data_IF_330970826717
#
_entry.id   IF_330970826717
#
_cell.length_a   1.000
_cell.length_b   1.000
_cell.length_c   1.000
_cell.angle_alpha   90.00
_cell.angle_beta   90.00
_cell.angle_gamma   90.00
#
_symmetry.space_group_name_H-M   'P 1'
#
loop_
_entity.id
_entity.type
_entity.pdbx_description
1 polymer ?
#
# COMPACT_ATOMS: atom_id res chain seq x y z
N UNK A 1 -3.29 -34.83 42.14
CA UNK A 1 -5.09 -35.01 41.80
C UNK A 1 -4.92 -33.49 40.96
N UNK A 2 -5.38 -34.00 39.59
CA UNK A 2 -5.45 -33.29 38.27
C UNK A 2 -6.91 -33.40 38.28
N UNK A 3 -7.32 -31.58 37.81
CA UNK A 3 -8.19 -31.61 36.62
C UNK A 3 -8.03 -30.18 36.09
N UNK A 4 -7.28 -31.07 34.49
CA UNK A 4 -7.40 -30.31 33.51
C UNK A 4 -8.35 -30.21 32.28
N UNK A 5 -9.38 -29.95 32.37
CA UNK A 5 -10.67 -30.63 31.40
C UNK A 5 -9.91 -29.87 29.98
N UNK A 6 -9.55 -30.88 29.22
CA UNK A 6 -9.30 -30.62 27.60
C UNK A 6 -10.48 -30.71 26.88
N UNK A 7 -10.94 -29.71 25.95
CA UNK A 7 -11.70 -29.56 24.85
C UNK A 7 -10.99 -30.32 24.37
N UNK A 8 -11.71 -31.54 23.78
CA UNK A 8 -11.87 -32.78 22.49
C UNK A 8 -11.50 -31.92 21.48
N UNK A 9 -10.06 -32.07 21.10
CA UNK A 9 -9.43 -31.82 19.61
C UNK A 9 -9.93 -33.30 19.05
N UNK A 10 -10.90 -33.20 18.07
CA UNK A 10 -11.22 -33.81 17.11
C UNK A 10 -10.57 -34.12 15.73
N UNK A 11 -9.35 -34.74 15.92
CA UNK A 11 -8.84 -35.11 14.47
C UNK A 11 -8.13 -34.26 13.52
N UNK A 12 -6.45 -34.06 14.02
CA UNK A 12 -5.83 -33.94 12.54
C UNK A 12 -6.00 -33.11 11.57
N UNK A 13 -5.66 -32.05 11.49
CA UNK A 13 -5.89 -31.12 10.24
C UNK A 13 -4.72 -30.40 10.08
N UNK A 14 -3.29 -30.78 11.48
CA UNK A 14 -2.19 -29.93 11.49
C UNK A 14 -1.37 -29.87 10.76
N UNK A 15 -0.91 -31.47 10.00
CA UNK A 15 0.30 -32.07 9.64
C UNK A 15 0.51 -31.82 8.18
N UNK A 16 0.07 -30.66 7.32
CA UNK A 16 0.26 -30.20 5.97
C UNK A 16 1.44 -29.05 6.43
N UNK A 17 2.50 -29.25 5.58
CA UNK A 17 3.43 -28.40 5.30
C UNK A 17 2.39 -27.01 4.08
N UNK A 18 2.25 -26.02 4.87
CA UNK A 18 1.86 -24.75 3.80
C UNK A 18 2.99 -24.14 3.29
N UNK A 19 3.51 -24.11 2.24
CA UNK A 19 4.34 -22.78 1.92
C UNK A 19 3.96 -21.53 1.04
N UNK A 20 4.05 -20.44 2.16
CA UNK A 20 4.01 -19.39 1.69
C UNK A 20 5.29 -18.42 0.66
N UNK A 21 4.98 -18.49 -0.30
CA UNK A 21 5.90 -17.01 -1.03
C UNK A 21 6.06 -15.77 -0.45
N UNK A 22 7.14 -15.19 -0.92
CA UNK A 22 7.35 -13.75 -0.90
C UNK A 22 6.53 -13.01 -1.10
N UNK A 23 5.84 -11.78 -1.05
CA UNK A 23 5.21 -10.76 -2.36
C UNK A 23 3.76 -11.11 -2.82
N UNK A 24 3.33 -10.07 -2.70
CA UNK A 24 1.65 -10.30 -3.60
C UNK A 24 1.52 -9.95 -4.87
N UNK A 25 0.43 -11.01 -5.36
CA UNK A 25 0.30 -11.10 -7.05
C UNK A 25 -0.90 -10.94 -7.25
N UNK A 26 -0.89 -10.16 -8.60
CA UNK A 26 -2.36 -9.50 -9.16
C UNK A 26 -3.15 -11.03 -8.80
N UNK A 27 -4.20 -10.93 -9.16
CA UNK A 27 -4.95 -11.96 -10.09
C UNK A 27 -6.83 -11.68 -9.91
N UNK A 28 -7.35 -12.59 -11.03
CA UNK A 28 -8.94 -12.17 -10.85
C UNK A 28 -9.30 -13.49 -10.45
N UNK A 29 -10.34 -13.39 -10.36
CA UNK A 29 -11.31 -14.58 -9.37
C UNK A 29 -12.10 -15.01 -10.91
N UNK A 30 -12.27 -16.81 -10.98
CA UNK A 30 -13.11 -17.14 -12.09
C UNK A 30 -14.01 -16.95 -11.73
N UNK A 31 -15.55 -16.95 -12.80
CA UNK A 31 -16.94 -16.91 -12.82
C UNK A 31 -17.18 -18.05 -12.76
N UNK A 32 -16.62 -19.22 -11.44
CA UNK A 32 -17.07 -20.19 -11.38
C UNK A 32 -16.38 -20.90 -10.15
N UNK A 33 -17.82 -21.74 -9.37
CA UNK A 33 -17.22 -22.19 -8.12
C UNK A 33 -17.55 -23.82 -8.55
N UNK A 34 -17.36 -24.66 -7.38
CA UNK A 34 -17.29 -26.28 -7.44
C UNK A 34 -17.68 -26.54 -5.85
N UNK A 35 -18.57 -27.14 -6.16
CA UNK A 35 -18.80 -27.67 -4.55
C UNK A 35 -17.82 -28.54 -4.03
N UNK A 36 -17.84 -28.40 -2.43
CA UNK A 36 -17.18 -29.38 -1.41
C UNK A 36 -17.10 -29.71 0.15
N UNK A 37 -17.34 -31.14 0.14
CA UNK A 37 -17.46 -31.67 1.39
C UNK A 37 -16.52 -31.58 2.20
N UNK A 38 -16.40 -30.62 3.32
CA UNK A 38 -14.83 -30.92 4.51
C UNK A 38 -15.41 -32.44 5.02
N UNK A 39 -16.16 -32.04 5.59
CA UNK A 39 -16.75 -33.47 6.11
C UNK A 39 -17.87 -33.65 6.04
N UNK A 40 -18.55 -34.80 6.54
CA UNK A 40 -20.06 -35.76 6.45
C UNK A 40 -21.12 -34.22 6.89
N UNK A 41 -21.69 -33.92 6.24
CA UNK A 41 -22.75 -32.85 6.85
C UNK A 41 -22.97 -31.65 6.57
N UNK A 42 -21.42 -31.13 6.30
CA UNK A 42 -21.05 -29.84 5.86
C UNK A 42 -20.70 -29.64 4.07
N UNK A 43 -21.32 -29.11 3.57
CA UNK A 43 -20.94 -28.28 2.31
C UNK A 43 -20.33 -26.70 2.42
N UNK A 44 -19.56 -26.72 1.36
CA UNK A 44 -19.10 -25.77 1.09
C UNK A 44 -18.66 -25.73 -0.26
N UNK A 45 -17.88 -24.35 -0.62
CA UNK A 45 -17.87 -24.03 -2.14
C UNK A 45 -15.99 -24.05 -2.17
N UNK A 46 -15.83 -24.36 -3.62
CA UNK A 46 -14.34 -23.95 -3.82
C UNK A 46 -14.38 -22.99 -5.14
N UNK A 47 -13.97 -22.00 -4.94
CA UNK A 47 -13.25 -20.61 -6.51
C UNK A 47 -12.31 -20.31 -6.59
N UNK A 48 -12.26 -19.91 -7.72
CA UNK A 48 -10.38 -20.18 -8.32
C UNK A 48 -10.11 -18.42 -8.80
N UNK A 49 -8.90 -18.41 -8.65
CA UNK A 49 -8.33 -17.37 -9.21
C UNK A 49 -7.21 -17.68 -10.19
N UNK A 50 -6.86 -16.68 -11.09
CA UNK A 50 -5.49 -16.90 -12.44
C UNK A 50 -5.01 -15.46 -11.26
N UNK A 51 -3.79 -15.94 -11.36
CA UNK A 51 -2.82 -14.83 -11.69
C UNK A 51 -2.30 -13.97 -12.83
N UNK A 52 -2.26 -12.75 -12.48
CA UNK A 52 -1.97 -11.83 -13.94
C UNK A 52 -0.98 -10.73 -13.61
N UNK A 53 -0.24 -10.89 -12.82
CA UNK A 53 1.38 -10.69 -12.64
C UNK A 53 2.25 -12.46 -12.20
N UNK A 54 3.54 -12.11 -12.34
CA UNK A 54 4.41 -12.77 -12.66
C UNK A 54 4.28 -13.41 -11.10
N UNK A 55 4.55 -14.79 -10.87
CA UNK A 55 4.90 -15.39 -10.22
C UNK A 55 5.80 -15.90 -9.69
N UNK A 56 6.37 -15.65 -7.43
CA UNK A 56 7.48 -15.89 -7.58
C UNK A 56 8.26 -16.99 -8.22
N UNK A 57 9.26 -17.64 -8.14
CA UNK A 57 10.20 -18.56 -9.32
C UNK A 57 9.96 -20.02 -8.58
N UNK A 58 9.77 -20.03 -7.04
CA UNK A 58 9.45 -21.11 -6.16
C UNK A 58 8.24 -21.30 -6.58
N UNK A 59 7.97 -20.67 -7.10
CA UNK A 59 6.25 -21.39 -7.39
C UNK A 59 6.03 -21.68 -8.78
N UNK A 60 7.33 -22.05 -9.59
CA UNK A 60 7.22 -22.70 -10.90
C UNK A 60 6.25 -22.27 -12.16
N UNK A 61 6.38 -22.94 -12.89
CA UNK A 61 5.67 -22.39 -14.48
C UNK A 61 4.09 -22.31 -14.11
N UNK A 62 3.58 -21.90 -12.65
CA UNK A 62 2.32 -21.48 -12.27
C UNK A 62 1.51 -22.56 -12.65
N UNK A 63 0.36 -22.77 -11.73
CA UNK A 63 -0.61 -23.61 -11.73
C UNK A 63 -1.32 -23.54 -12.86
N UNK A 64 -1.49 -24.85 -13.21
CA UNK A 64 -2.56 -25.22 -14.60
C UNK A 64 -3.93 -24.77 -14.74
N UNK A 65 -4.17 -24.62 -12.82
CA UNK A 65 -5.96 -24.64 -12.72
C UNK A 65 -6.12 -23.09 -12.04
N UNK A 66 -5.32 -22.28 -11.89
CA UNK A 66 -5.33 -21.41 -10.86
C UNK A 66 -5.26 -21.30 -9.08
N UNK A 67 -5.17 -20.64 -8.50
CA UNK A 67 -5.55 -20.52 -7.19
C UNK A 67 -6.75 -21.04 -6.71
N UNK A 68 -6.44 -21.85 -5.27
CA UNK A 68 -8.03 -22.51 -5.11
C UNK A 68 -8.27 -21.38 -3.82
N UNK A 69 -9.62 -20.88 -3.30
CA UNK A 69 -10.01 -20.37 -2.03
C UNK A 69 -11.07 -21.75 -1.68
N UNK A 70 -11.65 -21.67 -0.95
CA UNK A 70 -12.75 -21.75 -0.26
C UNK A 70 -13.56 -20.89 0.14
N UNK A 71 -15.03 -20.72 0.15
CA UNK A 71 -15.87 -19.92 0.56
C UNK A 71 -15.68 -19.20 1.83
N UNK A 72 -15.60 -20.57 2.57
CA UNK A 72 -15.54 -20.78 3.88
C UNK A 72 -14.66 -20.27 4.89
N UNK A 73 -13.71 -19.65 3.99
CA UNK A 73 -12.04 -18.95 4.49
C UNK A 73 -12.05 -17.66 3.92
N UNK A 74 -13.02 -17.38 3.04
CA UNK A 74 -13.28 -16.07 2.88
C UNK A 74 -14.31 -15.12 3.10
N UNK A 75 -14.99 -15.36 4.35
CA UNK A 75 -15.80 -14.57 4.95
C UNK A 75 -17.02 -15.39 5.61
N UNK A 76 -17.47 -16.11 4.66
CA UNK A 76 -19.05 -17.21 4.24
C UNK A 76 -18.74 -18.55 5.60
N UNK A 77 -20.02 -18.66 5.92
CA UNK A 77 -20.60 -19.93 6.65
C UNK A 77 -19.76 -21.44 5.79
N UNK A 78 -19.86 -21.84 6.63
CA UNK A 78 -20.18 -23.63 5.89
C UNK A 78 -22.15 -23.90 5.69
N UNK A 79 -22.51 -24.08 4.48
CA UNK A 79 -23.52 -24.74 4.50
C UNK A 79 -24.85 -23.03 4.21
N UNK A 80 -23.25 -21.96 3.90
CA UNK A 80 -24.24 -20.87 3.54
C UNK A 80 -24.98 -20.49 2.53
N UNK A 81 -25.08 -21.27 1.55
CA UNK A 81 -25.27 -21.65 0.21
C UNK A 81 -25.96 -23.13 -0.54
N UNK A 82 -27.24 -22.91 -1.09
CA UNK A 82 -27.69 -24.05 -1.28
C UNK A 82 -27.56 -24.47 -1.84
N UNK A 83 -26.71 -24.11 -3.07
CA UNK A 83 -26.08 -24.99 -4.65
C UNK A 83 -24.97 -23.82 -5.02
N UNK A 84 -24.63 -24.45 -5.85
CA UNK A 84 -23.30 -23.69 -7.15
C UNK A 84 -23.60 -21.94 -7.40
N UNK A 85 -24.87 -22.30 -7.97
CA UNK A 85 -25.54 -21.19 -8.47
C UNK A 85 -25.53 -20.05 -7.57
N UNK A 86 -25.99 -20.36 -6.24
CA UNK A 86 -26.20 -18.81 -5.24
C UNK A 86 -24.84 -18.61 -4.55
N UNK A 87 -23.61 -19.61 -4.72
CA UNK A 87 -22.33 -19.48 -3.88
C UNK A 87 -21.69 -18.93 -5.51
N UNK A 88 -22.03 -19.12 -6.40
CA UNK A 88 -21.32 -17.89 -7.50
C UNK A 88 -21.83 -16.77 -7.83
N UNK A 89 -23.33 -16.28 -7.43
CA UNK A 89 -23.83 -15.02 -7.58
C UNK A 89 -23.43 -14.58 -6.44
N UNK A 90 -23.33 -14.87 -5.47
CA UNK A 90 -22.23 -14.39 -3.73
C UNK A 90 -21.01 -13.89 -4.34
N UNK A 91 -20.13 -15.00 -4.52
CA UNK A 91 -18.75 -14.70 -4.78
C UNK A 91 -18.88 -13.57 -6.34
N UNK A 92 -19.53 -13.63 -7.12
CA UNK A 92 -19.72 -12.31 -8.00
C UNK A 92 -19.83 -10.91 -7.90
N UNK A 93 -21.04 -10.89 -6.92
CA UNK A 93 -21.41 -9.56 -6.00
C UNK A 93 -20.31 -9.63 -5.30
N UNK A 94 -19.49 -10.10 -4.04
CA UNK A 94 -18.84 -9.37 -3.34
C UNK A 94 -17.09 -9.41 -4.31
N UNK A 95 -16.74 -10.03 -5.27
CA UNK A 95 -15.21 -10.11 -5.86
C UNK A 95 -15.52 -10.01 -7.75
N UNK A 96 -16.69 -10.22 -8.05
CA UNK A 96 -16.80 -10.50 -9.41
C UNK A 96 -16.52 -8.91 -9.91
N UNK A 97 -15.81 -9.34 -11.08
CA UNK A 97 -15.45 -8.30 -12.02
C UNK A 97 -14.20 -7.03 -11.60
N UNK A 98 -13.48 -7.64 -10.28
CA UNK A 98 -12.73 -6.76 -9.40
C UNK A 98 -11.54 -7.41 -9.22
N UNK A 99 -10.22 -7.02 -9.53
CA UNK A 99 -8.71 -7.34 -9.21
C UNK A 99 -8.65 -7.44 -7.96
N UNK A 100 -8.05 -9.17 -7.38
CA UNK A 100 -7.54 -9.40 -6.31
C UNK A 100 -5.91 -9.73 -5.86
N UNK A 101 -5.93 -9.46 -5.01
CA UNK A 101 -4.75 -9.55 -4.36
C UNK A 101 -4.63 -10.69 -3.70
N UNK A 102 -3.03 -11.61 -3.49
CA UNK A 102 -2.96 -12.66 -2.78
C UNK A 102 -1.95 -13.14 -2.60
N UNK A 103 -1.38 -13.60 -1.69
CA UNK A 103 0.05 -14.72 -1.69
C UNK A 103 -0.01 -15.53 -1.98
N UNK A 104 0.93 -15.86 -2.65
CA UNK A 104 0.77 -17.15 -3.33
C UNK A 104 1.27 -18.46 -2.67
N UNK A 105 0.81 -19.35 -2.40
CA UNK A 105 0.81 -20.61 -1.07
C UNK A 105 0.48 -22.02 -1.84
N UNK A 106 1.56 -22.90 -1.06
CA UNK A 106 1.59 -24.19 -2.02
C UNK A 106 0.96 -25.32 -0.90
N UNK A 107 0.49 -25.92 -0.38
CA UNK A 107 -0.31 -26.68 0.45
C UNK A 107 0.21 -28.28 -0.50
N UNK A 108 0.91 -28.93 0.72
CA UNK A 108 1.35 -30.29 0.54
C UNK A 108 1.85 -30.74 -0.41
N UNK A 109 2.86 -30.15 -1.13
CA UNK A 109 3.75 -29.62 -2.28
C UNK A 109 2.87 -29.50 -3.56
N UNK A 110 1.49 -29.52 -3.22
CA UNK A 110 0.62 -30.19 -4.71
C UNK A 110 -0.79 -29.38 -5.11
N UNK A 111 -0.99 -28.66 -4.05
CA UNK A 111 -2.31 -27.36 -4.13
C UNK A 111 -1.79 -26.12 -3.81
N UNK A 112 -2.41 -25.57 -5.17
CA UNK A 112 -1.98 -23.79 -5.15
C UNK A 112 -3.02 -23.15 -4.39
N UNK A 113 -3.06 -23.13 -2.98
CA UNK A 113 -3.87 -22.44 -2.28
C UNK A 113 -4.00 -20.95 -1.69
N UNK A 114 -4.98 -19.99 -1.84
CA UNK A 114 -5.55 -18.77 -1.62
C UNK A 114 -5.80 -18.73 -0.03
N UNK A 115 -4.63 -18.42 0.78
CA UNK A 115 -4.64 -18.11 2.12
C UNK A 115 -5.35 -17.20 2.77
N UNK A 116 -4.70 -16.10 2.10
CA UNK A 116 -5.25 -14.76 1.76
C UNK A 116 -5.63 -13.90 0.67
N UNK A 117 -6.39 -13.39 0.38
CA UNK A 117 -7.31 -12.43 -0.38
C UNK A 117 -7.88 -11.43 0.01
N UNK A 118 -7.20 -10.04 -1.03
CA UNK A 118 -7.89 -8.65 -0.61
C UNK A 118 -8.38 -8.32 -2.05
N UNK A 119 -9.64 -7.52 -2.02
CA UNK A 119 -10.17 -7.00 -3.24
C UNK A 119 -9.22 -5.64 -3.42
N UNK A 120 -8.91 -5.34 -4.55
CA UNK A 120 -8.25 -3.66 -4.58
C UNK A 120 -8.88 -3.00 -5.48
N UNK A 121 -9.66 -3.24 -6.58
CA UNK A 121 -10.59 -2.62 -7.36
C UNK A 121 -10.98 -2.79 -8.40
N UNK A 122 -10.77 -1.97 -9.93
CA UNK A 122 -11.48 -2.30 -11.24
C UNK A 122 -10.07 -1.32 -12.12
N UNK A 123 -9.65 -1.35 -13.57
CA UNK A 123 -9.34 -0.27 -13.81
C UNK A 123 -10.62 -0.05 -15.30
N UNK A 124 -10.79 1.20 -15.93
CA UNK A 124 -11.63 1.01 -16.93
C UNK A 124 -11.05 -0.30 -18.02
N UNK A 125 -9.60 -0.29 -18.56
CA UNK A 125 -9.26 -0.93 -19.34
C UNK A 125 -8.96 -2.50 -18.65
N UNK A 126 -9.90 -3.15 -18.54
CA UNK A 126 -9.75 -5.03 -18.17
C UNK A 126 -9.32 -5.70 -19.27
N UNK A 127 -7.99 -5.69 -19.49
CA UNK A 127 -7.51 -6.54 -20.20
C UNK A 127 -7.16 -8.36 -20.01
N UNK A 128 -7.89 -9.08 -19.99
CA UNK A 128 -7.58 -10.40 -19.20
C UNK A 128 -6.33 -11.26 -19.37
N UNK A 129 -5.55 -10.84 -20.47
CA UNK A 129 -4.14 -11.09 -20.53
C UNK A 129 -2.96 -10.33 -20.73
N UNK A 130 -2.72 -9.40 -20.04
CA UNK A 130 -2.23 -8.33 -20.20
C UNK A 130 -0.84 -8.78 -19.29
N UNK A 131 0.35 -8.90 -19.07
CA UNK A 131 1.34 -9.17 -18.31
C UNK A 131 1.95 -8.29 -16.85
N UNK A 132 0.89 -8.08 -15.83
CA UNK A 132 0.94 -7.08 -15.07
C UNK A 132 2.34 -7.63 -13.91
N UNK A 133 3.06 -5.95 -14.36
CA UNK A 133 4.42 -5.92 -13.45
C UNK A 133 3.40 -5.12 -11.92
N UNK A 134 4.16 -5.60 -11.06
CA UNK A 134 3.60 -4.87 -9.73
C UNK A 134 5.00 -4.00 -9.59
N UNK A 135 4.93 -2.71 -9.07
CA UNK A 135 5.29 -1.24 -9.20
C UNK A 135 5.04 -1.28 -7.35
N UNK A 136 6.09 -1.40 -6.74
CA UNK A 136 6.13 -0.25 -5.08
C UNK A 136 5.81 1.19 -5.51
N UNK A 137 4.68 1.74 -4.55
CA UNK A 137 4.42 2.86 -4.14
C UNK A 137 3.91 2.76 -2.57
N UNK A 138 4.54 4.04 -2.62
CA UNK A 138 4.69 4.71 -1.34
C UNK A 138 3.67 5.88 -1.27
N UNK A 139 3.01 5.60 -0.35
CA UNK A 139 1.78 6.91 0.12
C UNK A 139 0.65 6.42 -0.86
N UNK A 140 -0.16 7.24 -0.70
CA UNK A 140 -1.42 7.63 -1.36
C UNK A 140 -1.86 8.85 -1.90
N UNK A 141 -3.11 8.39 -2.51
CA UNK A 141 -3.11 10.56 -3.14
C UNK A 141 -3.87 10.72 -1.89
N UNK A 142 -3.44 12.31 -1.51
CA UNK A 142 -4.21 12.91 -0.09
C UNK A 142 -3.08 12.59 1.16
N UNK A 143 -2.14 11.46 0.92
CA UNK A 143 -1.53 10.46 2.37
C UNK A 143 0.06 10.57 2.14
N UNK A 144 0.69 12.07 1.48
CA UNK A 144 1.78 11.64 0.46
C UNK A 144 3.20 11.17 1.79
N UNK A 145 4.07 10.16 1.00
CA UNK A 145 5.26 9.39 1.22
C UNK A 145 6.04 9.81 2.42
N UNK A 146 6.55 9.94 3.39
CA UNK A 146 7.27 10.73 3.89
C UNK A 146 7.21 11.59 4.89
N UNK A 147 5.94 11.79 5.42
CA UNK A 147 5.42 13.02 5.83
C UNK A 147 4.97 14.00 4.88
N UNK A 148 5.20 13.99 3.47
CA UNK A 148 5.20 15.22 2.48
C UNK A 148 6.82 15.73 2.08
N UNK A 149 7.76 15.15 2.99
CA UNK A 149 9.00 15.29 2.43
C UNK A 149 9.45 14.34 1.31
N UNK A 150 8.91 14.60 -0.15
CA UNK A 150 9.49 14.45 -1.37
C UNK A 150 11.22 14.21 -1.52
N UNK A 151 11.61 15.49 -0.84
CA UNK A 151 13.09 15.32 -0.89
C UNK A 151 13.91 14.53 -0.19
N UNK A 152 13.51 14.56 1.03
CA UNK A 152 13.67 13.31 1.90
C UNK A 152 13.83 11.96 1.44
N UNK A 153 12.09 11.41 0.45
CA UNK A 153 12.42 10.48 -0.30
C UNK A 153 13.21 10.34 -1.30
N UNK A 154 13.87 11.31 -1.96
CA UNK A 154 14.51 11.76 -3.28
C UNK A 154 16.34 10.97 -2.63
N UNK A 155 16.74 11.99 -1.32
CA UNK A 155 17.49 11.63 -0.91
C UNK A 155 17.92 10.23 -0.37
N UNK A 156 17.27 9.85 0.08
CA UNK A 156 16.96 8.45 0.71
C UNK A 156 17.57 7.22 -0.52
N UNK A 157 16.77 7.20 -1.95
CA UNK A 157 17.16 6.89 -2.84
C UNK A 157 18.46 6.85 -3.24
N UNK A 158 19.02 8.08 -3.35
CA UNK A 158 20.36 8.38 -3.89
C UNK A 158 21.38 7.67 -2.81
N UNK A 159 21.24 8.08 -1.76
CA UNK A 159 22.19 7.46 -0.47
C UNK A 159 21.78 6.11 -0.43
N UNK A 160 21.03 5.41 -1.28
CA UNK A 160 20.65 4.09 -0.53
C UNK A 160 20.18 4.08 0.70
N UNK A 161 19.47 4.40 1.27
CA UNK A 161 18.92 4.22 2.53
C UNK A 161 17.21 3.66 2.37
N UNK A 162 17.13 2.86 3.75
CA UNK A 162 15.77 2.42 3.63
C UNK A 162 14.88 3.31 3.78
N UNK A 163 13.56 3.01 2.40
CA UNK A 163 12.59 3.64 2.45
C UNK A 163 11.29 2.94 3.39
N UNK A 164 10.43 3.42 4.40
CA UNK A 164 9.88 2.71 4.96
C UNK A 164 8.41 2.57 4.06
N UNK A 165 7.77 1.40 4.48
CA UNK A 165 5.71 0.98 3.65
C UNK A 165 6.23 -0.02 2.93
N UNK A 166 7.04 -0.44 2.54
CA UNK A 166 7.35 -1.86 1.66
C UNK A 166 8.07 -3.17 2.63
N UNK A 167 7.04 -4.19 2.35
CA UNK A 167 7.82 -5.47 3.34
C UNK A 167 7.59 -6.37 2.49
N UNK A 168 8.54 -7.41 2.83
CA UNK A 168 8.49 -9.59 2.43
C UNK A 168 6.89 -9.67 1.97
N UNK A 169 6.10 -9.26 3.11
CA UNK A 169 4.72 -9.36 2.69
C UNK A 169 4.00 -9.33 1.44
N UNK A 170 4.43 -8.20 1.15
CA UNK A 170 3.88 -7.39 -0.29
C UNK A 170 4.78 -7.68 -1.31
N UNK A 171 5.92 -7.20 -1.43
CA UNK A 171 7.15 -7.72 -2.34
C UNK A 171 8.36 -8.66 -2.31
N UNK A 172 8.54 -9.07 -3.55
CA UNK A 172 9.53 -10.59 -3.43
C UNK A 172 10.96 -9.72 -3.72
N UNK A 173 11.68 -10.02 -3.44
CA UNK A 173 13.26 -9.64 -3.70
C UNK A 173 13.70 -10.58 -5.11
N UNK A 174 13.00 -11.35 -5.54
CA UNK A 174 13.60 -12.01 -7.04
C UNK A 174 13.16 -10.98 -7.90
N UNK A 175 11.93 -10.12 -7.50
CA UNK A 175 11.82 -8.79 -8.61
C UNK A 175 12.60 -8.02 -8.19
N UNK A 176 12.90 -7.58 -9.64
CA UNK A 176 13.42 -5.69 -9.57
C UNK A 176 12.19 -5.04 -10.22
N UNK A 177 11.84 -3.95 -9.51
CA UNK A 177 10.39 -2.99 -10.03
C UNK A 177 11.71 -2.04 -11.45
N UNK A 178 10.61 -1.87 -12.43
CA UNK A 178 11.06 -1.08 -13.20
C UNK A 178 10.60 0.59 -12.80
N UNK A 179 10.04 0.92 -12.16
CA UNK A 179 10.16 2.46 -11.62
C UNK A 179 8.85 2.08 -9.96
N UNK A 180 9.46 2.84 -9.24
CA UNK A 180 8.46 3.33 -8.37
C UNK A 180 7.94 4.22 -7.74
N UNK A 181 6.71 4.05 -7.18
CA UNK A 181 6.21 5.71 -6.87
C UNK A 181 6.00 6.54 -6.15
N UNK A 182 6.26 7.76 -5.78
CA UNK A 182 5.60 8.15 -4.58
C UNK A 182 4.79 9.09 -4.56
N UNK A 183 3.66 9.02 -3.60
CA UNK A 183 2.18 10.54 -3.45
C UNK A 183 2.82 11.38 -3.04
N UNK A 184 2.84 12.70 -3.55
CA UNK A 184 3.50 13.83 -3.10
C UNK A 184 2.50 14.79 -2.95
N UNK A 185 2.85 15.79 -1.87
CA UNK A 185 2.05 17.45 -2.31
C UNK A 185 1.85 17.51 -3.24
N UNK A 186 0.63 18.46 -3.44
CA UNK A 186 0.51 18.59 -5.03
C UNK A 186 1.10 20.12 -5.72
N UNK A 187 1.35 20.84 -4.09
CA UNK A 187 2.60 22.50 -4.32
C UNK A 187 1.89 23.49 -5.46
N UNK A 188 0.75 23.91 -5.25
CA UNK A 188 -0.40 24.33 -6.41
C UNK A 188 -0.28 24.12 -8.06
N UNK A 189 0.23 22.57 -8.21
CA UNK A 189 0.18 21.97 -9.31
C UNK A 189 1.78 21.94 -10.13
N UNK A 190 2.30 22.08 -9.39
CA UNK A 190 4.11 22.32 -9.42
C UNK A 190 4.56 20.53 -9.58
N UNK A 191 4.14 20.20 -8.25
CA UNK A 191 4.24 18.73 -8.22
C UNK A 191 3.49 18.03 -8.19
N UNK A 192 2.71 16.83 -9.42
CA UNK A 192 1.39 16.28 -9.83
C UNK A 192 0.78 15.41 -8.19
N UNK A 193 0.07 14.45 -8.11
CA UNK A 193 -0.58 13.41 -7.39
C UNK A 193 0.66 12.55 -6.88
N UNK A 194 1.65 12.20 -7.95
CA UNK A 194 2.81 11.55 -7.94
C UNK A 194 4.04 11.88 -8.38
N UNK A 195 5.23 11.49 -7.87
CA UNK A 195 6.79 11.22 -8.63
C UNK A 195 6.72 9.95 -8.72
N UNK A 196 6.81 9.69 -10.04
CA UNK A 196 7.91 8.35 -10.66
C UNK A 196 9.32 8.56 -10.54
N UNK A 197 9.96 7.59 -9.88
CA UNK A 197 11.03 7.04 -10.12
C UNK A 197 11.94 6.00 -10.62
N UNK A 198 13.22 5.67 -11.43
CA UNK A 198 13.32 5.06 -12.11
C UNK A 198 14.65 5.10 -12.44
N UNK A 199 15.63 4.36 -13.04
CA UNK A 199 16.81 4.50 -13.68
C UNK A 199 16.62 4.34 -14.56
N UNK A 200 17.74 5.84 -14.98
CA UNK A 200 18.31 6.62 -16.42
C UNK A 200 18.71 5.63 -17.01
N UNK A 201 19.99 4.86 -16.58
CA UNK A 201 20.58 3.58 -17.37
C UNK A 201 19.97 2.33 -17.21
N UNK A 202 19.30 2.07 -17.83
CA UNK A 202 19.13 0.65 -17.97
C UNK A 202 17.14 0.47 -17.99
N UNK A 203 16.68 -0.58 -17.86
CA UNK A 203 15.39 -1.41 -17.80
C UNK A 203 14.32 -1.23 -16.75
N UNK A 204 15.48 -1.45 -15.86
CA UNK A 204 14.55 -1.32 -14.14
C UNK A 204 15.97 -1.49 -13.32
N UNK A 205 15.63 -1.09 -11.50
CA UNK A 205 16.43 -1.20 -10.97
C UNK A 205 17.11 -2.79 -10.87
N UNK A 206 18.47 -2.20 -10.52
CA UNK A 206 19.53 -3.24 -10.25
C UNK A 206 19.26 -4.45 -9.15
N UNK A 207 19.25 -4.09 -7.65
CA UNK A 207 18.34 -4.37 -6.62
C UNK A 207 17.60 -3.64 -6.35
N UNK A 208 16.98 -4.55 -5.31
CA UNK A 208 15.87 -4.50 -4.51
C UNK A 208 16.09 -5.33 -3.29
N UNK A 209 16.27 -4.25 -1.90
CA UNK A 209 16.12 -5.25 -0.61
C UNK A 209 15.59 -5.04 -0.03
N UNK A 210 14.84 -5.69 0.82
CA UNK A 210 13.73 -5.56 1.84
C UNK A 210 14.47 -6.29 2.86
N UNK A 211 14.34 -5.00 4.32
CA UNK A 211 15.60 -5.77 5.43
C UNK A 211 15.00 -4.71 6.58
N UNK A 212 15.94 -4.91 7.64
CA UNK A 212 15.25 -3.59 8.61
C UNK A 212 15.64 -2.37 8.40
N UNK A 213 14.58 -1.24 9.00
CA UNK A 213 14.00 -0.05 8.54
C UNK A 213 13.26 0.18 6.97
N UNK A 214 13.48 -0.77 5.84
CA UNK A 214 12.39 -0.76 4.82
C UNK A 214 13.05 -1.06 3.87
N UNK A 215 12.74 -0.93 2.29
CA UNK A 215 13.37 -0.94 1.22
C UNK A 215 14.09 -0.13 0.44
N UNK A 216 15.35 -0.82 -0.12
CA UNK A 216 16.48 -0.24 -0.80
C UNK A 216 16.16 -1.01 -1.75
N UNK A 217 16.72 0.41 -2.81
CA UNK A 217 16.69 0.45 -4.18
C UNK A 217 18.32 0.63 -4.78
N UNK A 218 18.64 -0.02 -5.92
CA UNK A 218 20.04 0.20 -6.15
C UNK A 218 20.11 0.37 -7.72
N UNK A 219 20.50 1.39 -8.83
CA UNK A 219 20.12 1.67 -9.88
C UNK A 219 20.97 2.56 -10.34
N UNK A 220 22.29 3.10 -9.74
CA UNK A 220 22.63 3.90 -10.86
C UNK A 220 22.54 5.67 -10.91
N UNK A 221 21.99 6.17 -11.60
CA UNK A 221 21.91 7.42 -11.97
C UNK A 221 20.10 7.14 -11.86
N UNK A 222 19.48 8.30 -11.09
CA UNK A 222 18.49 8.36 -10.91
C UNK A 222 17.22 9.23 -11.57
N UNK A 223 16.29 9.11 -12.52
CA UNK A 223 15.27 9.84 -12.92
C UNK A 223 14.49 9.90 -12.05
N UNK A 224 13.45 10.74 -12.55
CA UNK A 224 12.42 10.92 -11.88
C UNK A 224 10.70 11.58 -13.01
N UNK A 225 9.76 11.65 -12.73
CA UNK A 225 8.77 12.12 -13.55
C UNK A 225 7.96 12.38 -12.36
N UNK A 226 7.27 13.50 -12.42
CA UNK A 226 5.87 13.89 -12.19
C UNK A 226 4.39 13.27 -13.17
N UNK A 227 3.58 12.82 -12.35
CA UNK A 227 2.74 12.55 -12.82
C UNK A 227 1.11 12.62 -12.23
N UNK A 228 0.11 13.37 -12.72
CA UNK A 228 -0.85 13.05 -12.08
C UNK A 228 -2.02 12.00 -12.30
N UNK A 229 -3.15 12.20 -11.22
CA UNK A 229 -3.91 10.61 -11.35
C UNK A 229 -5.43 10.81 -12.43
N UNK A 230 -5.47 11.81 -13.07
CA UNK A 230 -6.13 12.26 -14.81
C UNK A 230 -4.87 12.08 -15.47
N UNK A 231 -3.68 11.13 -15.55
CA UNK A 231 -3.23 11.17 -16.83
C UNK A 231 -3.78 9.44 -17.18
N UNK A 232 -3.68 9.45 -18.97
CA UNK A 232 -4.67 8.81 -19.67
C UNK A 232 -4.19 7.27 -18.57
N UNK A 233 -3.05 6.68 -18.94
CA UNK A 233 -2.29 5.88 -18.55
C UNK A 233 -2.83 5.41 -16.94
N UNK A 234 -2.52 6.14 -16.12
CA UNK A 234 -3.33 6.20 -14.69
C UNK A 234 -4.36 6.02 -14.31
N UNK A 235 -5.23 6.80 -14.85
CA UNK A 235 -6.37 6.19 -15.09
C UNK A 235 -7.25 5.35 -15.47
N UNK A 236 -6.47 5.05 -16.73
CA UNK A 236 -7.03 4.09 -17.31
C UNK A 236 -6.47 2.19 -17.33
N UNK A 237 -5.59 2.40 -17.02
CA UNK A 237 -4.58 0.66 -17.14
C UNK A 237 -3.60 0.72 -15.98
N UNK A 238 -3.61 1.65 -14.91
CA UNK A 238 -2.92 1.52 -13.88
C UNK A 238 -3.77 0.98 -12.45
N UNK A 239 -3.45 -0.04 -12.16
CA UNK A 239 -4.48 -0.74 -10.30
C UNK A 239 -3.14 -0.03 -9.67
N UNK A 240 -4.04 0.87 -9.15
CA UNK A 240 -3.72 1.44 -7.84
C UNK A 240 -4.51 0.43 -6.24
N UNK A 241 -3.58 -0.34 -5.77
CA UNK A 241 -4.07 -1.17 -4.81
C UNK A 241 -4.46 -0.26 -3.33
N UNK A 242 -5.84 -0.72 -2.92
CA UNK A 242 -6.44 -0.49 -1.26
C UNK A 242 -5.71 -0.57 -0.22
N UNK A 243 -5.45 -2.18 -0.63
CA UNK A 243 -5.43 -2.77 0.61
C UNK A 243 -2.88 -2.90 0.87
N UNK A 244 -2.77 -2.46 -0.46
CA UNK A 244 -1.05 -2.64 -0.12
C UNK A 244 -0.57 -1.57 -1.13
N UNK A 245 0.59 -1.59 -0.63
CA UNK A 245 1.70 -0.33 -1.32
C UNK A 245 2.21 -0.98 -2.44
N UNK A 246 0.95 -1.15 -3.17
CA UNK A 246 2.02 -1.95 -5.06
C UNK A 246 0.41 -1.40 -5.67
N UNK A 247 1.50 -1.07 -6.84
CA UNK A 247 0.12 -0.95 -8.31
C UNK A 247 0.35 -1.84 -8.67
N UNK A 248 -0.21 -2.00 -9.88
CA UNK A 248 0.07 -2.93 -10.90
C UNK A 248 -0.22 -2.64 -12.40
N UNK A 249 0.94 -2.33 -13.34
CA UNK A 249 1.10 -1.98 -14.55
C UNK A 249 1.01 -2.95 -15.78
N UNK A 250 0.12 -2.54 -16.77
CA UNK A 250 0.25 -3.86 -17.82
C UNK A 250 2.16 -3.70 -18.66
N UNK A 251 2.62 -4.44 -18.77
CA UNK A 251 4.29 -4.42 -19.01
C UNK A 251 4.36 -3.09 -20.34
N UNK A 252 3.29 -3.48 -21.28
CA UNK A 252 3.55 -2.14 -22.49
C UNK A 252 3.19 -1.03 -22.04
N UNK A 253 2.87 -0.28 -20.86
CA UNK A 253 2.68 1.34 -20.32
C UNK A 253 4.05 1.74 -19.79
N UNK A 254 4.43 0.36 -19.17
CA UNK A 254 6.43 0.80 -18.41
C UNK A 254 6.76 1.70 -19.19
N UNK A 255 7.62 1.78 -20.66
CA UNK A 255 8.58 2.35 -21.07
C UNK A 255 7.69 3.76 -21.30
N UNK A 256 6.19 3.68 -21.87
CA UNK A 256 5.72 5.09 -21.95
C UNK A 256 5.24 5.96 -20.31
N UNK A 257 5.56 5.39 -18.92
CA UNK A 257 5.32 6.02 -17.74
C UNK A 257 6.53 6.61 -18.29
N UNK A 258 7.56 5.54 -18.10
CA UNK A 258 9.25 6.41 -18.16
C UNK A 258 9.70 7.54 -18.76
N UNK A 259 9.36 7.11 -20.28
CA UNK A 259 9.32 8.12 -21.22
C UNK A 259 8.81 10.06 -20.58
N UNK A 260 10.61 10.36 -20.90
CA UNK A 260 10.41 12.35 -20.68
C UNK A 260 10.70 12.31 -18.84
N UNK A 261 11.68 11.41 -18.81
CA UNK A 261 12.50 11.58 -17.16
C UNK A 261 13.31 12.38 -16.95
N UNK A 262 13.36 13.45 -15.85
CA UNK A 262 14.24 14.18 -15.64
C UNK A 262 15.64 13.19 -15.12
N UNK A 263 16.52 13.75 -15.38
CA UNK A 263 17.56 13.34 -13.88
C UNK A 263 17.36 13.94 -12.44
N UNK A 264 17.24 13.03 -11.53
CA UNK A 264 16.98 13.88 -10.42
C UNK A 264 18.49 14.89 -9.47
N UNK A 265 18.25 16.17 -9.22
CA UNK A 265 19.20 16.35 -8.64
C UNK A 265 20.11 15.78 -7.87
N UNK A 266 21.64 16.03 -7.52
CA UNK A 266 22.39 15.46 -6.46
C UNK A 266 22.40 15.79 -5.34
N UNK A 267 21.78 16.88 -5.19
CA UNK A 267 21.15 17.13 -3.40
C UNK A 267 19.71 16.53 -3.28
N UNK A 268 18.65 15.68 -4.26
CA UNK A 268 18.12 15.56 -4.45
C UNK A 268 16.36 16.60 -4.28
N UNK A 269 16.90 17.93 -3.93
CA UNK A 269 15.82 18.80 -4.29
C UNK A 269 14.86 18.98 -5.13
N UNK A 270 14.26 18.24 -5.83
CA UNK A 270 12.86 18.30 -7.17
C UNK A 270 12.26 19.77 -6.97
N UNK A 271 12.40 19.85 -5.85
CA UNK A 271 11.04 21.16 -5.05
C UNK A 271 11.95 22.45 -5.92
N UNK A 272 13.23 22.77 -5.49
CA UNK A 272 13.88 23.91 -5.92
C UNK A 272 14.18 23.70 -7.59
N UNK A 273 14.53 22.35 -8.07
CA UNK A 273 14.25 22.08 -9.72
C UNK A 273 13.12 22.66 -10.65
N UNK A 274 11.99 22.46 -9.66
CA UNK A 274 10.50 23.22 -10.23
C UNK A 274 10.20 24.74 -9.81
N UNK A 275 11.17 25.06 -9.23
CA UNK A 275 10.64 26.25 -8.85
C UNK A 275 9.73 26.50 -7.75
N UNK A 276 9.64 25.29 -6.62
CA UNK A 276 9.10 25.81 -5.76
C UNK A 276 9.78 25.96 -4.68
N UNK A 277 9.60 26.70 -4.05
CA UNK A 277 10.63 27.68 -2.52
C UNK A 277 9.80 26.47 -1.11
N UNK A 278 10.64 25.70 -0.80
CA UNK A 278 10.23 24.55 0.46
C UNK A 278 10.12 26.54 1.59
N UNK A 279 8.37 26.76 2.13
CA UNK A 279 8.62 27.61 2.87
C UNK A 279 8.94 26.80 4.18
N UNK A 280 9.86 27.69 5.14
CA UNK A 280 9.93 26.65 6.72
C UNK A 280 9.08 26.14 7.08
N UNK A 281 9.28 25.58 7.90
CA UNK A 281 7.79 24.82 8.89
C UNK A 281 8.19 25.95 9.56
N UNK A 282 6.79 26.60 9.88
CA UNK A 282 6.93 27.38 11.72
C UNK A 282 7.00 26.30 12.49
N UNK A 283 8.11 26.11 13.30
CA UNK A 283 8.35 24.95 14.26
C UNK A 283 7.38 25.77 15.25
N UNK A 284 6.19 25.38 15.64
CA UNK A 284 5.65 26.19 17.08
C UNK A 284 6.73 25.09 18.02
N UNK A 285 7.82 25.25 18.62
CA UNK A 285 8.44 24.90 19.38
C UNK A 285 7.18 25.52 20.91
N UNK A 286 6.66 24.02 21.09
CA UNK A 286 5.77 24.31 22.45
C UNK A 286 6.58 24.88 23.58
N UNK A 287 6.62 26.06 24.22
CA UNK A 287 6.97 26.83 25.07
C UNK A 287 6.40 26.28 26.25
N UNK A 288 7.17 25.09 26.61
CA UNK A 288 6.98 24.47 28.11
C UNK A 288 8.00 23.25 28.76
N UNK A 289 9.07 24.37 29.04
CA UNK A 289 9.96 24.19 30.31
C UNK A 289 10.26 25.86 30.71
N UNK A 290 9.50 26.25 32.12
CA UNK A 290 9.79 27.27 33.32
C UNK A 290 10.59 26.16 34.42
N UNK A 291 11.66 26.61 34.37
CA UNK A 291 12.52 25.85 35.80
C UNK A 291 11.93 27.03 37.01
N UNK A 292 11.16 25.73 37.82
CA UNK A 292 10.76 26.22 39.31
C UNK A 292 12.18 26.37 39.93
N UNK A 293 12.52 27.83 40.99
CA UNK A 293 13.07 28.25 41.82
C UNK A 293 13.26 29.88 42.48
N UNK A 294 12.65 30.10 43.05
CA UNK A 294 12.60 30.90 44.26
C UNK A 294 12.63 32.46 44.13
N UNK A 295 12.23 32.98 44.92
CA UNK A 295 12.33 34.40 45.70
C UNK A 295 11.27 35.82 45.59
N UNK A 296 10.56 35.47 46.76
CA UNK A 296 9.57 36.59 47.32
C UNK A 296 10.88 37.72 47.24
N UNK A 297 10.02 38.70 46.88
CA UNK A 297 10.42 40.17 46.85
C UNK A 297 9.15 40.97 46.10
N UNK A 298 8.07 41.55 46.53
CA UNK A 298 7.18 42.45 46.49
C UNK A 298 7.97 44.08 47.69
N UNK A 299 7.48 44.97 47.11
CA UNK A 299 7.33 46.41 47.00
C UNK A 299 5.81 46.77 46.97
N UNK A 300 5.18 47.66 48.15
CA UNK A 300 3.93 48.14 48.21
C UNK A 300 3.77 49.10 47.13
N UNK A 301 2.92 49.83 46.92
CA UNK A 301 2.65 50.79 46.38
C UNK A 301 0.81 51.45 46.60
N UNK A 302 0.93 52.80 47.22
CA UNK A 302 -0.11 53.24 48.41
C UNK A 302 -1.53 53.86 47.57
N UNK A 303 -3.04 53.26 48.62
CA UNK A 303 -3.40 54.08 48.03
C UNK A 303 -3.67 55.24 48.59
N UNK A 304 -4.34 56.35 47.73
CA UNK A 304 -5.37 57.27 47.95
C UNK A 304 -5.95 58.35 47.04
N UNK A 305 -7.29 58.26 46.87
CA UNK A 305 -7.84 59.73 47.08
C UNK A 305 -7.09 60.94 46.42
N UNK A 306 -8.13 61.35 45.48
CA UNK A 306 -9.51 62.24 45.56
C UNK A 306 -9.89 62.91 44.41
N UNK A 307 -11.18 63.52 43.42
CA UNK A 307 -11.80 64.52 43.76
C UNK A 307 -12.75 64.27 42.15
N UNK A 308 -14.35 64.49 42.81
CA UNK A 308 -15.23 64.42 41.63
C UNK A 308 -15.10 66.31 40.68
N UNK A 309 -16.15 65.82 39.65
CA UNK A 309 -16.99 66.58 39.65
C UNK A 309 -17.87 66.63 38.21
N UNK A 310 -18.76 65.88 37.34
CA UNK A 310 -20.37 66.17 37.36
C UNK A 310 -20.65 67.37 36.20
N UNK A 311 -21.44 66.58 34.98
CA UNK A 311 -22.59 67.21 34.79
C UNK A 311 -22.50 65.86 33.08
N UNK A 312 -23.91 65.52 33.31
CA UNK A 312 -25.70 65.89 33.28
C UNK A 312 -26.35 66.18 31.70
N UNK A 313 -27.08 65.76 31.18
CA UNK A 313 -28.01 65.89 29.86
C UNK A 313 -28.47 64.67 29.47
N UNK A 314 -29.75 63.83 29.96
CA UNK A 314 -30.74 63.84 29.18
C UNK A 314 -31.28 63.65 27.97
N UNK A 315 -31.24 62.56 27.44
CA UNK A 315 -33.19 61.88 27.33
C UNK A 315 -33.46 62.68 25.53
N UNK A 316 -34.21 61.92 25.10
CA UNK A 316 -34.82 60.52 25.14
C UNK A 316 -35.27 59.84 23.71
#
# INVERSE_FOLDING_TARGET
MAYFITPNVTADNSAFPLRQAEGKVLGRVRSLVKGSTPRAGVKDYRFFVDPLSSLPPEMGEGPRFGFTGFMSRSGYGFNAFAGEEEALARLQEDLGGSFVTFTPALRNNKFFVLDDLKKEGRTPFMEQDEDYRPVPAFGRQGEPAMEGDINKFCRHLLEGKPIPGLSKKYWNNDFTPYFIAAAAERHDGKLGDFVLFAPLDGDAFEETVIDEGGAYFHGGRLGYKVIDISDEIMAGHVLRCANSPLWFVPFEYIEHLKEGMEEVPADGDILSARGIEERPAVSFASAAEAPAGLGNILPPLLEKDTSESVTAGEEG
#
